data_IF_002784681892
#
_entry.id   IF_002784681892
#
_cell.length_a   1.000
_cell.length_b   1.000
_cell.length_c   1.000
_cell.angle_alpha   90.00
_cell.angle_beta   90.00
_cell.angle_gamma   90.00
#
_symmetry.space_group_name_H-M   'P 1'
#
loop_
_entity.id
_entity.type
_entity.pdbx_description
1 polymer ?
#
# COMPACT_ATOMS: atom_id res chain seq x y z
N UNK A 1 19.37 3.73 9.01
CA UNK A 1 18.46 4.43 9.03
C UNK A 1 17.28 2.91 8.89
N UNK A 2 16.63 2.67 10.64
CA UNK A 2 15.43 1.74 10.15
C UNK A 2 14.05 2.42 9.31
N UNK A 3 13.92 1.83 8.41
CA UNK A 3 12.40 3.03 8.33
C UNK A 3 11.48 2.29 9.34
N UNK A 4 11.32 3.29 10.44
CA UNK A 4 10.53 2.77 11.33
C UNK A 4 9.10 2.85 10.54
N UNK A 5 8.66 1.72 10.35
CA UNK A 5 6.83 1.17 10.11
C UNK A 5 6.17 2.05 10.02
N UNK A 6 5.67 2.72 9.71
CA UNK A 6 4.46 3.45 10.54
C UNK A 6 3.18 3.06 10.82
N UNK A 7 2.72 3.55 11.89
CA UNK A 7 2.04 3.44 13.26
C UNK A 7 0.80 2.32 13.12
N UNK A 8 0.40 2.37 11.61
CA UNK A 8 -0.59 1.65 10.87
C UNK A 8 -0.04 0.10 9.88
N UNK A 9 1.06 0.18 9.62
CA UNK A 9 1.77 -0.55 8.83
C UNK A 9 2.54 -1.39 9.14
N UNK A 10 2.26 -2.76 9.16
CA UNK A 10 2.81 -4.13 9.56
C UNK A 10 4.28 -4.31 9.10
N UNK A 11 3.83 -4.67 7.41
CA UNK A 11 5.18 -4.32 6.45
C UNK A 11 4.61 -4.20 4.99
N UNK A 12 6.15 -3.40 4.64
CA UNK A 12 6.13 -3.58 2.81
C UNK A 12 7.13 -4.64 2.06
N UNK A 13 6.73 -5.25 1.39
CA UNK A 13 7.80 -6.26 1.05
C UNK A 13 7.57 -6.71 -0.44
N UNK A 14 8.25 -7.61 -1.44
CA UNK A 14 7.48 -8.12 -2.11
C UNK A 14 7.15 -9.84 -2.18
N UNK A 15 6.31 -10.07 -2.79
CA UNK A 15 5.99 -11.37 -2.50
C UNK A 15 6.96 -12.54 -3.66
N UNK A 16 6.37 -13.70 -3.49
CA UNK A 16 7.27 -15.03 -4.98
C UNK A 16 6.87 -14.49 -5.51
N UNK A 17 5.63 -13.80 -6.10
CA UNK A 17 5.54 -13.41 -7.81
C UNK A 17 5.72 -11.70 -7.95
N UNK A 18 6.35 -11.62 -7.64
CA UNK A 18 6.94 -10.04 -7.31
C UNK A 18 5.67 -8.53 -7.36
N UNK A 19 4.98 -9.49 -6.70
CA UNK A 19 3.83 -7.87 -6.40
C UNK A 19 4.39 -7.35 -4.85
N UNK A 20 3.83 -6.21 -4.89
CA UNK A 20 4.33 -5.47 -3.96
C UNK A 20 2.95 -5.99 -2.54
N UNK A 21 3.75 -6.22 -1.56
CA UNK A 21 2.59 -6.67 -0.40
C UNK A 21 2.42 -5.74 0.39
N UNK A 22 1.56 -4.59 0.43
CA UNK A 22 1.06 -3.67 1.67
C UNK A 22 0.49 -4.48 2.81
N UNK A 23 1.09 -4.71 3.85
CA UNK A 23 -0.18 -5.23 5.10
C UNK A 23 -0.20 -4.40 5.82
N UNK A 24 -1.45 -4.29 6.40
CA UNK A 24 -1.59 -2.99 7.94
C UNK A 24 -1.51 -3.85 8.75
N UNK A 25 -1.67 -3.37 10.35
CA UNK A 25 -1.67 -4.13 11.26
C UNK A 25 -3.06 -4.81 11.38
N UNK A 26 -3.41 -5.94 11.66
CA UNK A 26 -4.68 -6.71 11.67
C UNK A 26 -5.56 -5.94 12.23
N UNK A 27 -5.43 -5.42 13.27
CA UNK A 27 -6.63 -4.47 13.83
C UNK A 27 -7.22 -3.16 12.67
N UNK A 28 -6.46 -3.27 11.68
CA UNK A 28 -6.93 -2.01 10.78
C UNK A 28 -7.51 -2.86 9.65
N UNK A 29 -7.42 -3.93 10.02
CA UNK A 29 -8.55 -4.83 8.31
C UNK A 29 -9.74 -3.99 7.80
N UNK A 30 -10.82 -3.61 8.46
CA UNK A 30 -11.67 -3.35 8.07
C UNK A 30 -11.77 -1.76 7.38
N UNK A 31 -10.38 -1.24 7.83
CA UNK A 31 -9.84 -0.13 7.30
C UNK A 31 -9.86 -0.11 5.15
N UNK A 32 -9.56 -1.25 5.19
CA UNK A 32 -8.74 -1.28 3.70
C UNK A 32 -10.46 -1.99 2.95
N UNK A 33 -11.57 -2.39 3.77
CA UNK A 33 -12.57 -3.27 3.30
C UNK A 33 -13.52 -1.86 3.38
N UNK A 34 -13.61 -0.46 3.42
CA UNK A 34 -14.58 0.77 3.31
C UNK A 34 -14.19 0.83 2.06
N UNK A 35 -15.23 1.12 1.15
CA UNK A 35 -15.47 1.68 0.29
C UNK A 35 -14.89 2.78 -0.70
N UNK A 36 -14.45 3.32 0.60
CA UNK A 36 -13.96 5.00 0.42
C UNK A 36 -12.44 4.92 0.59
N UNK A 37 -11.82 3.82 1.23
CA UNK A 37 -10.85 3.89 1.84
C UNK A 37 -9.94 2.75 0.40
N UNK A 38 -10.68 1.77 -0.02
CA UNK A 38 -10.15 0.77 -0.69
C UNK A 38 -9.82 2.06 -2.02
N UNK A 39 -10.96 2.68 -2.61
CA UNK A 39 -10.92 3.12 -3.26
C UNK A 39 -9.79 5.02 -3.26
N UNK A 40 -9.40 5.23 -2.51
CA UNK A 40 -8.40 6.03 -1.69
C UNK A 40 -7.07 5.26 -2.18
N UNK A 41 -6.57 3.52 -1.85
CA UNK A 41 -5.30 3.31 -1.74
C UNK A 41 -5.60 3.47 -3.20
N UNK A 42 -5.98 2.86 -3.92
CA UNK A 42 -6.16 2.30 -5.80
C UNK A 42 -5.78 3.42 -6.20
N UNK A 43 -6.49 4.81 -5.68
CA UNK A 43 -5.92 5.74 -6.32
C UNK A 43 -4.71 6.36 -5.86
N UNK A 44 -4.22 6.20 -5.01
CA UNK A 44 -2.89 6.75 -4.08
C UNK A 44 -2.16 5.51 -5.13
N UNK A 45 -2.23 4.35 -5.35
CA UNK A 45 -0.81 3.50 -6.06
C UNK A 45 -0.61 4.17 -7.34
N UNK A 46 -2.30 4.56 -7.82
CA UNK A 46 -1.95 4.56 -9.41
C UNK A 46 -1.40 5.79 -9.77
N UNK A 47 -1.36 6.99 -8.51
CA UNK A 47 -1.25 8.19 -8.86
C UNK A 47 0.24 8.39 -8.69
N UNK A 48 0.94 7.18 -7.73
CA UNK A 48 2.29 7.90 -7.51
C UNK A 48 2.95 5.96 -8.18
N UNK A 49 2.20 5.80 -8.99
CA UNK A 49 3.28 4.47 -9.83
C UNK A 49 3.23 4.80 -11.03
N UNK A 50 1.97 5.44 -11.31
CA UNK A 50 1.68 6.05 -12.66
C UNK A 50 1.54 5.36 -13.66
N UNK A 51 2.47 4.58 -14.71
CA UNK A 51 2.15 4.20 -15.85
C UNK A 51 2.66 2.53 -15.79
N UNK A 52 3.36 2.40 -14.07
CA UNK A 52 4.23 1.33 -13.86
C UNK A 52 3.15 0.73 -13.26
N UNK A 53 1.73 1.13 -12.93
CA UNK A 53 0.73 0.39 -12.15
C UNK A 53 -0.24 -0.54 -12.90
N UNK A 54 -0.26 -1.73 -12.32
CA UNK A 54 -1.21 -3.01 -13.53
C UNK A 54 -2.30 -3.22 -12.40
N UNK A 55 -2.32 -3.23 -11.44
CA UNK A 55 -3.70 -3.72 -10.37
C UNK A 55 -3.85 -3.42 -9.12
N UNK A 56 -4.55 -2.97 -8.21
CA UNK A 56 -4.34 -3.41 -6.66
C UNK A 56 -5.72 -4.38 -6.23
N UNK A 57 -5.04 -5.53 -5.81
CA UNK A 57 -5.79 -6.02 -4.78
C UNK A 57 -6.40 -6.30 -3.37
N UNK A 58 -7.26 -5.75 -2.75
CA UNK A 58 -7.17 -6.55 -1.36
C UNK A 58 -7.84 -7.58 -1.15
N UNK A 59 -6.35 -8.34 -0.10
CA UNK A 59 -6.89 -9.33 0.54
C UNK A 59 -6.66 -9.61 1.90
N UNK A 60 -7.23 -10.02 2.72
CA UNK A 60 -7.07 -9.90 4.07
C UNK A 60 -6.61 -8.27 5.01
N UNK A 61 -5.64 -8.17 5.84
CA UNK A 61 -5.19 -6.97 5.86
C UNK A 61 -4.26 -6.34 5.10
N UNK A 62 -4.33 -6.70 3.42
CA UNK A 62 -3.03 -6.47 2.69
C UNK A 62 -3.39 -5.78 1.39
N UNK A 63 -2.63 -4.84 0.96
CA UNK A 63 -3.19 -4.45 -0.74
C UNK A 63 -1.70 -5.14 -1.29
N UNK A 64 -2.55 -5.74 -2.38
CA UNK A 64 -1.32 -6.61 -3.37
C UNK A 64 -1.16 -5.45 -4.73
N UNK A 65 -0.24 -4.70 -5.01
CA UNK A 65 -0.09 -3.67 -5.64
C UNK A 65 0.41 -4.93 -7.25
N UNK A 66 0.21 -5.37 -8.39
CA UNK A 66 0.68 -5.32 -8.89
C UNK A 66 1.80 -4.11 -10.57
N UNK A 67 3.14 -4.27 -10.34
CA UNK A 67 3.67 -3.79 -11.08
C UNK A 67 3.85 -4.04 -12.48
N UNK A 68 4.69 -3.05 -13.49
CA UNK A 68 5.39 -3.72 -14.37
C UNK A 68 6.27 -4.92 -14.47
N UNK A 69 6.85 -5.52 -15.25
CA UNK A 69 7.96 -6.61 -14.90
C UNK A 69 9.18 -5.42 -14.90
N UNK A 70 10.38 -5.54 -13.97
CA UNK A 70 11.47 -4.83 -13.84
C UNK A 70 11.44 -3.65 -13.45
N UNK A 71 10.31 -3.41 -13.01
CA UNK A 71 10.02 -2.08 -12.38
C UNK A 71 10.25 -2.57 -10.21
N UNK A 72 9.72 -3.38 -10.20
CA UNK A 72 9.07 -3.96 -8.72
C UNK A 72 9.96 -3.11 -7.70
N UNK A 73 11.35 -3.68 -7.75
CA UNK A 73 12.28 -2.17 -6.46
C UNK A 73 11.99 -1.21 -6.49
N UNK A 74 12.05 -0.55 -7.47
CA UNK A 74 11.79 0.71 -7.87
C UNK A 74 10.63 1.35 -7.41
N UNK A 75 9.59 0.62 -7.57
CA UNK A 75 7.76 0.76 -6.77
C UNK A 75 7.77 0.37 -5.88
N UNK A 76 8.36 -0.48 -5.26
CA UNK A 76 8.68 -0.70 -3.78
C UNK A 76 8.97 0.62 -2.65
N UNK A 77 9.84 1.09 -3.43
CA UNK A 77 10.85 1.93 -2.63
C UNK A 77 9.51 3.23 -2.57
N UNK A 78 8.97 3.56 -3.59
CA UNK A 78 7.99 4.77 -3.82
C UNK A 78 6.43 4.24 -2.47
N UNK A 79 6.32 2.91 -2.84
CA UNK A 79 5.24 2.61 -2.00
C UNK A 79 5.57 3.14 -0.61
N UNK A 80 6.84 2.07 -0.08
CA UNK A 80 7.28 2.08 0.89
C UNK A 80 7.78 4.30 1.76
N UNK A 81 7.82 4.61 0.72
CA UNK A 81 7.86 6.31 0.76
C UNK A 81 6.44 7.09 1.02
N UNK A 82 5.87 7.11 -0.14
CA UNK A 82 4.77 7.71 -1.35
C UNK A 82 3.63 7.63 -0.56
N UNK A 83 3.19 6.09 -0.84
CA UNK A 83 1.71 5.34 -0.30
C UNK A 83 1.41 5.44 1.44
N UNK A 84 2.32 4.73 1.90
CA UNK A 84 2.24 4.42 3.03
C UNK A 84 2.81 5.78 3.87
N UNK A 85 2.76 6.73 3.94
CA UNK A 85 2.59 8.76 4.42
C UNK A 85 1.13 8.75 3.73
N UNK A 86 0.72 8.74 3.06
CA UNK A 86 -0.63 8.76 2.03
C UNK A 86 -1.66 8.17 3.16
N UNK A 87 -0.96 7.08 2.89
CA UNK A 87 -2.28 6.01 3.78
C UNK A 87 -2.42 6.34 5.16
N UNK A 88 -1.15 7.19 6.07
CA UNK A 88 -1.12 7.47 7.47
C UNK A 88 -2.07 8.61 7.49
N UNK A 89 -2.22 9.65 6.81
CA UNK A 89 -2.47 10.73 6.37
C UNK A 89 -4.07 10.70 6.60
N UNK A 90 -4.64 9.11 5.45
CA UNK A 90 -5.88 9.19 5.33
C UNK A 90 -6.45 8.76 6.77
N UNK A 91 -5.85 7.95 7.17
CA UNK A 91 -6.57 7.33 8.36
C UNK A 91 -6.26 8.08 9.38
N UNK A 92 -5.24 8.75 9.81
CA UNK A 92 -5.32 10.06 10.70
C UNK A 92 -6.47 10.86 10.80
N UNK A 93 -6.95 11.42 9.44
CA UNK A 93 -7.98 11.99 8.78
C UNK A 93 -9.36 11.75 9.29
N UNK A 94 -9.74 10.10 9.05
CA UNK A 94 -10.94 9.36 9.55
C UNK A 94 -11.02 8.94 10.88
N UNK A 95 -9.78 9.41 12.02
CA UNK A 95 -10.09 9.33 12.98
C UNK A 95 -9.21 8.09 13.42
N UNK A 96 -8.14 7.47 13.06
CA UNK A 96 -7.52 6.03 13.75
C UNK A 96 -6.42 6.72 14.14
#
# INVERSE_FOLDING_TARGET
MMFELKKYVDYVSLDETNRIVLALLPQYKQFLYAEKARGLIQKAAKDFLGKDFVSCEIIDNKCLITVLPNTEEKNLKIIQSEVVDGLELIMRLMGL
#
